data_IF_631425072562
#
_entry.id   IF_631425072562
#
_cell.length_a   1.000
_cell.length_b   1.000
_cell.length_c   1.000
_cell.angle_alpha   90.00
_cell.angle_beta   90.00
_cell.angle_gamma   90.00
#
_symmetry.space_group_name_H-M   'P 1'
#
loop_
_entity.id
_entity.type
_entity.pdbx_description
1 polymer ?
#
# COMPACT_ATOMS: atom_id res chain seq x y z
N UNK A 1 -1.02 -9.53 -29.76
CA UNK A 1 -1.88 -9.48 -28.56
C UNK A 1 -0.70 -9.53 -27.51
N UNK A 2 -0.12 -9.17 -27.03
CA UNK A 2 0.81 -9.39 -25.41
C UNK A 2 -0.09 -9.70 -24.42
N UNK A 3 -0.25 -11.25 -24.15
CA UNK A 3 -1.59 -11.37 -22.98
C UNK A 3 -1.01 -10.45 -21.89
N UNK A 4 -1.64 -9.39 -21.68
CA UNK A 4 -2.18 -8.56 -20.47
C UNK A 4 -1.99 -8.98 -18.72
N UNK A 5 -2.00 -10.45 -18.64
CA UNK A 5 -2.72 -11.33 -17.77
C UNK A 5 -1.51 -12.72 -17.40
N UNK A 6 -0.47 -12.12 -17.83
CA UNK A 6 0.23 -12.56 -17.12
C UNK A 6 0.92 -12.02 -15.82
N UNK A 7 1.33 -12.76 -14.47
CA UNK A 7 1.92 -12.08 -13.79
C UNK A 7 2.90 -11.22 -13.53
N UNK A 8 3.75 -10.00 -13.38
CA UNK A 8 4.83 -9.43 -13.19
C UNK A 8 5.64 -9.96 -12.41
N UNK A 9 6.02 -11.02 -12.48
CA UNK A 9 7.13 -11.77 -11.46
C UNK A 9 8.06 -11.17 -10.29
N UNK A 10 8.38 -9.55 -11.05
CA UNK A 10 8.95 -8.80 -9.74
C UNK A 10 8.54 -8.07 -9.09
N UNK A 11 8.20 -8.80 -7.46
CA UNK A 11 7.70 -7.73 -6.64
C UNK A 11 8.33 -6.56 -6.04
N UNK A 12 7.90 -4.87 -6.04
CA UNK A 12 8.49 -3.91 -5.84
C UNK A 12 8.82 -4.18 -4.17
N UNK A 13 10.57 -3.96 -4.04
CA UNK A 13 10.14 -4.35 -2.22
C UNK A 13 10.69 -2.82 -1.76
N UNK A 14 10.18 -2.45 -0.55
CA UNK A 14 10.00 -1.36 0.48
C UNK A 14 10.33 -2.03 1.63
N UNK A 15 11.07 -1.80 2.45
CA UNK A 15 11.85 -2.20 3.64
C UNK A 15 11.63 -3.57 4.23
N UNK A 16 10.23 -3.50 4.61
CA UNK A 16 9.56 -4.37 5.44
C UNK A 16 8.41 -5.00 4.48
N UNK A 17 8.24 -4.20 3.38
CA UNK A 17 6.75 -4.73 2.12
C UNK A 17 7.79 -5.36 1.23
N UNK A 18 7.04 -5.93 0.87
CA UNK A 18 6.75 -6.58 -1.14
C UNK A 18 5.55 -6.10 -1.31
N UNK A 19 5.52 -5.66 -2.93
CA UNK A 19 4.59 -5.31 -3.79
C UNK A 19 4.41 -6.07 -4.72
N UNK A 20 3.44 -6.54 -4.94
CA UNK A 20 3.56 -7.71 -6.63
C UNK A 20 1.97 -7.41 -7.31
N UNK A 21 2.00 -6.63 -8.19
CA UNK A 21 1.37 -6.04 -8.93
C UNK A 21 0.28 -7.55 -9.63
N UNK A 22 -0.89 -7.08 -9.70
CA UNK A 22 -1.84 -8.40 -10.55
C UNK A 22 -2.33 -7.67 -11.76
N UNK A 23 -3.12 -6.66 -11.24
CA UNK A 23 -3.42 -5.91 -12.43
C UNK A 23 -2.98 -3.92 -12.21
N UNK A 24 -2.18 -3.72 -13.37
CA UNK A 24 -1.78 -2.15 -12.96
C UNK A 24 -3.03 -1.57 -14.15
N UNK A 25 -3.67 -0.71 -13.61
CA UNK A 25 -4.88 0.14 -13.85
C UNK A 25 -4.37 1.22 -14.47
N UNK A 26 -2.96 1.67 -14.44
CA UNK A 26 -2.37 3.20 -14.85
C UNK A 26 -2.72 3.35 -16.39
N UNK A 27 -2.46 2.89 -16.87
CA UNK A 27 -2.92 3.13 -18.83
C UNK A 27 -4.30 3.98 -19.44
N UNK A 28 -5.36 2.95 -18.42
CA UNK A 28 -6.72 3.08 -18.34
C UNK A 28 -7.69 4.04 -17.37
N UNK A 29 -6.38 4.45 -16.57
CA UNK A 29 -6.69 4.78 -15.13
C UNK A 29 -8.17 3.92 -14.26
N UNK A 30 -8.04 3.10 -15.01
CA UNK A 30 -8.43 1.97 -13.97
C UNK A 30 -8.38 1.37 -12.43
N UNK A 31 -8.82 0.19 -12.56
CA UNK A 31 -8.49 -0.22 -11.49
C UNK A 31 -7.28 -1.01 -11.36
N UNK A 32 -6.69 -0.58 -9.85
CA UNK A 32 -5.19 -1.18 -9.72
C UNK A 32 -5.47 -2.87 -8.69
N UNK A 33 -4.95 -3.93 -8.80
CA UNK A 33 -4.59 -4.73 -7.60
C UNK A 33 -3.54 -5.20 -8.01
N UNK A 34 -3.00 -5.40 -6.82
CA UNK A 34 -1.48 -5.94 -6.01
C UNK A 34 -1.46 -6.88 -4.80
N UNK A 35 -1.11 -7.72 -4.79
CA UNK A 35 -0.74 -8.63 -3.35
C UNK A 35 0.23 -7.59 -2.43
N UNK A 36 0.30 -7.45 -1.18
CA UNK A 36 0.99 -6.63 0.01
C UNK A 36 1.00 -7.78 0.80
N UNK A 37 2.95 -8.11 0.70
CA UNK A 37 3.06 -8.74 1.73
C UNK A 37 3.93 -7.86 3.03
N UNK A 38 3.64 -8.02 4.29
CA UNK A 38 3.83 -7.16 5.58
C UNK A 38 4.94 -7.95 6.29
N UNK A 39 5.89 -8.23 7.02
CA UNK A 39 6.81 -8.77 7.67
C UNK A 39 6.46 -8.42 8.94
N UNK A 40 6.55 -9.13 9.63
CA UNK A 40 6.55 -8.98 11.37
C UNK A 40 7.13 -7.72 12.00
N UNK A 41 6.33 -7.12 13.01
CA UNK A 41 6.76 -6.35 13.76
C UNK A 41 7.09 -4.44 12.60
N UNK A 42 6.16 -4.89 11.26
CA UNK A 42 6.33 -3.73 10.50
C UNK A 42 5.01 -2.52 11.06
N UNK A 43 5.50 -1.36 11.07
CA UNK A 43 5.07 -0.11 11.22
C UNK A 43 4.41 0.83 9.88
N UNK A 44 4.71 0.39 8.85
CA UNK A 44 4.42 1.28 8.02
C UNK A 44 3.69 0.39 6.75
N UNK A 45 2.77 1.24 6.16
CA UNK A 45 3.36 2.95 6.28
C UNK A 45 2.72 3.81 7.03
N UNK A 46 2.95 5.33 7.26
CA UNK A 46 3.00 6.41 8.02
C UNK A 46 1.21 6.64 7.20
N UNK A 47 0.35 7.02 8.46
CA UNK A 47 -1.08 7.60 8.28
C UNK A 47 -0.98 8.53 7.23
N UNK A 48 -1.95 8.28 6.41
CA UNK A 48 -2.34 8.85 4.69
C UNK A 48 -3.82 8.87 4.29
N UNK A 49 -3.59 9.66 3.66
CA UNK A 49 -5.05 9.69 2.60
C UNK A 49 -4.79 9.63 1.33
N UNK A 50 -6.00 8.74 0.29
CA UNK A 50 -5.71 8.92 -0.83
C UNK A 50 -6.86 10.16 -1.35
N UNK A 51 -6.53 10.96 -2.45
CA UNK A 51 -7.24 12.44 -2.80
C UNK A 51 -8.34 11.58 -3.74
N UNK A 52 -8.37 10.53 -4.51
CA UNK A 52 -8.87 10.48 -5.72
C UNK A 52 -9.30 8.73 -5.74
N UNK A 53 -8.67 7.81 -5.24
CA UNK A 53 -8.29 6.75 -4.83
C UNK A 53 -9.49 6.26 -3.26
N UNK A 54 -10.27 5.02 -3.84
CA UNK A 54 -10.94 4.21 -2.69
C UNK A 54 -10.27 2.93 -2.99
N UNK A 55 -9.43 2.23 -1.42
CA UNK A 55 -8.96 1.26 -0.80
C UNK A 55 -9.63 0.19 -0.83
N UNK A 56 -9.51 -1.34 -0.67
CA UNK A 56 -9.66 -2.32 -0.18
C UNK A 56 -9.10 -3.10 0.09
N UNK A 57 -8.51 -3.44 1.60
CA UNK A 57 -7.33 -4.10 1.92
C UNK A 57 -8.38 -5.42 2.52
N UNK A 58 -7.86 -6.68 1.68
CA UNK A 58 -8.86 -8.01 2.22
C UNK A 58 -7.20 -8.91 2.15
N UNK A 59 -7.58 -9.79 3.50
CA UNK A 59 -6.71 -10.59 4.40
C UNK A 59 -6.66 -11.88 3.73
N UNK A 60 -5.24 -12.36 2.80
CA UNK A 60 -5.15 -13.62 2.11
C UNK A 60 -4.34 -14.40 3.31
N UNK A 61 -3.22 -14.14 3.85
CA UNK A 61 -2.47 -15.31 5.01
C UNK A 61 -2.34 -14.02 6.40
N UNK A 62 -1.78 -14.66 7.23
CA UNK A 62 -1.74 -13.75 8.59
C UNK A 62 -2.63 -12.72 9.59
N UNK A 63 -2.37 -11.60 10.16
CA UNK A 63 -3.33 -11.05 10.67
C UNK A 63 -2.69 -9.19 10.30
N UNK A 64 -3.46 -8.58 9.64
CA UNK A 64 -2.84 -7.25 9.23
C UNK A 64 -3.82 -6.66 9.77
N UNK A 65 -2.85 -5.65 10.98
CA UNK A 65 -3.75 -4.31 11.69
C UNK A 65 -4.16 -3.26 10.32
N UNK A 66 -5.12 -3.10 10.47
CA UNK A 66 -5.77 -1.79 9.50
C UNK A 66 -6.72 -0.55 10.13
N UNK A 67 -6.43 0.28 10.27
CA UNK A 67 -7.40 1.34 10.43
C UNK A 67 -7.81 2.39 9.82
N UNK A 68 -8.89 3.07 9.80
CA UNK A 68 -9.66 3.54 9.25
C UNK A 68 -10.27 5.31 9.79
N UNK A 69 -9.98 6.04 9.41
CA UNK A 69 -10.56 7.29 10.54
C UNK A 69 -10.40 7.02 11.79
N UNK A 70 -9.42 6.29 12.34
CA UNK A 70 -9.87 5.60 13.81
C UNK A 70 -10.50 4.78 14.49
N UNK A 71 -11.06 3.83 13.58
CA UNK A 71 -11.25 2.66 13.60
C UNK A 71 -10.05 1.72 13.34
N UNK A 72 -9.58 0.86 14.44
CA UNK A 72 -8.66 -0.01 14.10
C UNK A 72 -9.25 -1.45 14.20
N UNK A 73 -8.79 -2.08 13.67
CA UNK A 73 -9.01 -3.38 13.29
C UNK A 73 -7.88 -4.87 12.82
N UNK A 74 -7.46 -5.95 14.18
CA UNK A 74 -7.56 -6.88 13.52
C UNK A 74 -7.95 -7.99 12.54
N UNK A 75 -7.39 -7.42 10.99
CA UNK A 75 -7.70 -8.51 9.88
C UNK A 75 -7.32 -9.77 10.04
N UNK A 76 -7.99 -10.91 9.72
CA UNK A 76 -7.92 -12.36 9.50
C UNK A 76 -8.09 -12.42 8.01
N UNK A 77 -7.36 -14.03 7.94
CA UNK A 77 -7.97 -14.05 6.28
C UNK A 77 -9.48 -14.45 5.88
N UNK A 78 -9.71 -13.60 4.84
CA UNK A 78 -10.83 -13.81 4.22
C UNK A 78 -12.09 -12.14 5.23
N UNK A 79 -11.13 -11.93 5.83
CA UNK A 79 -11.83 -10.37 6.04
C UNK A 79 -11.25 -9.21 5.46
N UNK A 80 -11.78 -8.40 5.42
CA UNK A 80 -11.36 -7.15 4.92
C UNK A 80 -11.79 -5.71 5.34
N UNK A 81 -11.46 -4.46 5.27
CA UNK A 81 -11.66 -3.65 5.50
C UNK A 81 -11.64 -2.28 3.65
N UNK A 82 -12.66 -1.51 3.88
CA UNK A 82 -12.86 -0.37 2.50
C UNK A 82 -12.34 0.79 3.24
N UNK A 83 -11.47 1.59 2.68
CA UNK A 83 -11.40 3.00 2.90
C UNK A 83 -11.71 4.19 2.09
N UNK A 84 -12.62 4.70 2.10
CA UNK A 84 -13.24 6.19 0.91
C UNK A 84 -12.26 6.46 0.35
N UNK A 85 -12.38 7.66 -0.60
CA UNK A 85 -11.27 8.78 -0.88
C UNK A 85 -10.96 9.68 0.39
N UNK A 86 -9.73 10.21 0.93
CA UNK A 86 -9.57 10.71 1.65
C UNK A 86 -9.90 10.72 3.47
N UNK A 87 -10.37 9.57 3.20
CA UNK A 87 -10.43 8.68 4.54
C UNK A 87 -8.84 8.93 5.15
N UNK A 88 -8.41 8.97 6.47
CA UNK A 88 -6.95 8.79 6.54
C UNK A 88 -7.41 7.34 6.91
N UNK A 89 -6.06 6.48 6.66
CA UNK A 89 -5.97 4.64 6.86
C UNK A 89 -4.44 4.88 6.90
N UNK A 90 -4.25 3.51 7.91
CA UNK A 90 -2.86 3.31 8.07
C UNK A 90 -2.78 1.47 8.35
N UNK A 91 -2.06 0.82 7.53
CA UNK A 91 -1.77 -0.69 7.97
C UNK A 91 -0.60 -0.80 9.13
N UNK A 92 -0.49 -1.75 9.80
CA UNK A 92 0.98 -2.27 10.49
C UNK A 92 0.82 -3.86 10.69
N UNK A 93 1.96 -4.44 10.91
CA UNK A 93 2.02 -5.75 11.52
C UNK A 93 2.21 -5.92 12.39
N UNK A 94 2.32 -6.07 13.88
CA UNK A 94 2.40 -5.42 15.11
C UNK A 94 2.87 -7.17 15.66
N UNK A 95 1.99 -8.55 14.41
CA UNK A 95 1.93 -9.60 15.53
C UNK A 95 3.18 -10.41 14.57
N UNK A 96 3.53 -11.80 15.18
CA UNK A 96 4.85 -12.34 15.01
C UNK A 96 4.85 -12.93 13.64
N UNK A 97 3.80 -13.36 12.93
CA UNK A 97 3.65 -13.93 11.61
C UNK A 97 4.24 -12.95 10.34
N UNK A 98 4.41 -13.30 9.15
CA UNK A 98 4.04 -12.26 8.06
C UNK A 98 2.60 -12.46 7.40
N UNK A 99 2.29 -11.15 7.36
CA UNK A 99 0.35 -10.84 6.96
C UNK A 99 0.29 -11.08 5.44
N UNK A 100 -0.02 -11.18 4.75
CA UNK A 100 -0.44 -10.87 2.81
C UNK A 100 -2.09 -10.62 2.87
N UNK A 101 -2.50 -9.30 2.07
CA UNK A 101 -3.65 -8.93 1.61
C UNK A 101 -3.61 -8.82 0.37
N UNK A 102 -4.81 -8.78 -0.87
CA UNK A 102 -4.93 -7.95 -1.75
C UNK A 102 -5.44 -6.40 -1.15
N UNK A 103 -3.98 -5.65 -2.15
CA UNK A 103 -5.21 -4.08 -2.04
C UNK A 103 -5.39 -4.48 -3.47
N UNK A 104 -6.69 -2.90 -3.67
CA UNK A 104 -7.76 -3.03 -4.56
C UNK A 104 -7.68 -1.62 -4.41
N UNK A 105 -7.26 -0.93 -5.45
CA UNK A 105 -7.60 0.85 -5.67
C UNK A 105 -8.05 0.77 -6.90
N UNK A 106 -9.21 1.65 -6.74
CA UNK A 106 -9.68 2.53 -8.04
C UNK A 106 -9.61 4.40 -7.82
N UNK A 107 -9.01 5.18 -8.87
CA UNK A 107 -8.35 4.53 -9.33
C UNK A 107 -7.10 4.14 -9.44
N UNK A 108 -6.09 3.82 -10.56
CA UNK A 108 -4.71 2.67 -9.83
C UNK A 108 -3.91 3.97 -9.06
N UNK A 109 -3.21 3.43 -7.99
CA UNK A 109 -2.18 4.66 -7.83
C UNK A 109 -0.67 4.32 -8.29
N UNK A 110 -0.85 3.60 -9.32
CA UNK A 110 0.40 2.99 -10.19
C UNK A 110 1.21 2.01 -9.47
N UNK A 111 2.47 1.37 -10.63
CA UNK A 111 3.45 0.61 -9.68
C UNK A 111 4.82 1.87 -9.84
N UNK A 112 4.51 3.09 -10.38
CA UNK A 112 5.76 3.71 -10.20
C UNK A 112 5.67 4.58 -8.76
N UNK A 113 5.12 4.51 -8.77
CA UNK A 113 4.66 5.31 -7.00
C UNK A 113 5.33 4.14 -5.96
N UNK A 114 5.43 2.98 -6.06
CA UNK A 114 6.34 2.47 -4.89
C UNK A 114 7.34 1.97 -5.55
N UNK A 115 8.13 2.39 -6.75
CA UNK A 115 9.84 2.48 -6.99
C UNK A 115 9.82 3.58 -6.38
N UNK A 116 9.26 4.82 -6.72
CA UNK A 116 9.74 5.91 -6.41
C UNK A 116 10.05 6.21 -5.11
N UNK A 117 9.27 5.59 -4.35
CA UNK A 117 8.84 4.98 -2.89
C UNK A 117 10.18 5.02 -2.00
N UNK A 118 10.15 3.86 -2.72
CA UNK A 118 11.58 2.39 -2.68
C UNK A 118 13.05 3.18 -2.52
N UNK A 119 12.79 3.89 -3.90
CA UNK A 119 14.25 4.72 -4.25
C UNK A 119 14.53 5.73 -3.43
N UNK A 120 14.01 6.29 -2.62
CA UNK A 120 13.68 7.05 -1.82
C UNK A 120 13.99 6.35 -0.09
N UNK A 121 13.38 5.53 0.44
CA UNK A 121 13.85 4.26 1.23
C UNK A 121 15.02 3.75 1.12
N UNK A 122 15.53 3.74 0.17
CA UNK A 122 16.64 2.77 -0.28
C UNK A 122 17.93 3.70 -0.62
N UNK A 123 18.10 4.95 -0.30
CA UNK A 123 19.12 5.47 -0.43
C UNK A 123 20.01 5.65 0.74
N UNK A 124 20.34 5.11 1.66
CA UNK A 124 21.08 5.25 2.84
C UNK A 124 20.80 6.25 3.83
N UNK A 125 20.82 5.42 4.75
CA UNK A 125 20.34 6.05 6.17
C UNK A 125 19.11 6.43 6.02
N UNK A 126 19.07 7.20 7.16
CA UNK A 126 17.28 7.68 7.61
C UNK A 126 16.44 8.19 6.72
N UNK A 127 14.96 7.93 6.09
CA UNK A 127 14.89 7.90 4.56
C UNK A 127 14.40 9.85 4.97
N UNK A 128 14.69 10.51 3.87
CA UNK A 128 14.25 11.66 3.22
C UNK A 128 12.94 11.80 3.69
N UNK A 129 12.55 12.54 4.50
CA UNK A 129 11.48 12.96 4.73
C UNK A 129 10.45 13.62 3.65
N UNK A 130 11.21 14.87 3.27
CA UNK A 130 11.17 16.07 2.56
C UNK A 130 10.51 15.41 0.95
N UNK A 131 11.82 14.19 0.42
CA UNK A 131 11.22 13.73 -0.88
C UNK A 131 10.23 12.91 -0.69
N UNK A 132 10.25 12.15 0.34
CA UNK A 132 9.13 11.26 0.76
C UNK A 132 7.81 12.21 0.55
N UNK A 133 7.39 13.18 1.44
CA UNK A 133 6.20 13.84 0.91
C UNK A 133 6.17 14.47 -0.20
N UNK A 134 6.69 14.71 -0.96
CA UNK A 134 6.96 15.33 -2.54
C UNK A 134 6.59 14.13 -3.75
N UNK A 135 6.98 12.54 -3.70
CA UNK A 135 6.99 11.83 -4.27
C UNK A 135 5.14 11.66 -3.60
N UNK A 136 4.57 11.24 -2.37
CA UNK A 136 3.88 10.92 -2.17
C UNK A 136 2.73 12.22 -3.28
N UNK A 137 2.79 13.44 -2.42
CA UNK A 137 2.54 14.35 -3.03
C UNK A 137 1.72 14.21 -4.36
N UNK A 138 2.49 13.92 -5.68
CA UNK A 138 2.70 13.77 -6.61
C UNK A 138 2.02 12.67 -6.95
N UNK A 139 1.35 11.79 -6.06
CA UNK A 139 0.59 10.25 -6.68
C UNK A 139 -0.86 10.94 -6.09
N UNK A 140 -0.61 12.22 -5.55
CA UNK A 140 -2.58 12.04 -4.83
C UNK A 140 -2.52 12.11 -3.45
N UNK A 141 -1.32 11.53 -2.71
CA UNK A 141 -1.53 10.57 -1.35
C UNK A 141 -0.79 12.36 -0.53
N UNK A 142 -1.86 12.03 0.51
CA UNK A 142 -1.69 13.26 1.73
C UNK A 142 -1.37 12.39 3.43
N UNK A 143 -0.06 12.89 3.49
CA UNK A 143 0.07 12.62 5.02
C UNK A 143 -0.64 13.10 6.30
N UNK A 144 -1.09 11.97 6.55
CA UNK A 144 -1.51 12.83 8.41
C UNK A 144 -0.77 13.52 9.08
N UNK A 145 -1.44 14.45 9.95
CA UNK A 145 -0.85 14.95 11.15
C UNK A 145 -0.35 13.79 11.73
N UNK A 146 1.18 14.02 12.72
CA UNK A 146 1.31 13.25 13.85
C UNK A 146 -0.27 13.35 14.66
N UNK A 147 -0.16 11.79 15.56
CA UNK A 147 -1.22 12.28 16.71
C UNK A 147 -0.40 12.08 17.74
#
# INVERSE_FOLDING_TARGET
MTDTNMPTDDAIHIGQLAIRYLIDGTATGGLGVFELTVAPGSKVPPAHSHTHNEECAYVLEGVLRYSVDGVERDLKPGEWMHTPPGSVHQFSNPHAETARALIILTPDIRPQYFRDVRDVVSAGGPPDRAKLMEVMSRYGLVPAAPR
#
